data_IF_365051536565
#
_entry.id   IF_365051536565
#
_cell.length_a   1.000
_cell.length_b   1.000
_cell.length_c   1.000
_cell.angle_alpha   90.00
_cell.angle_beta   90.00
_cell.angle_gamma   90.00
#
_symmetry.space_group_name_H-M   'P 1'
#
loop_
_entity.id
_entity.type
_entity.pdbx_description
1 polymer ?
#
# COMPACT_ATOMS: atom_id res chain seq x y z
N UNK A 1 -51.55 -11.92 -61.33
CA UNK A 1 -50.40 -11.86 -60.18
C UNK A 1 -50.06 -13.39 -60.14
N UNK A 2 -49.12 -13.56 -60.55
CA UNK A 2 -48.90 -15.05 -60.65
C UNK A 2 -47.97 -15.59 -59.61
N UNK A 3 -47.78 -16.72 -58.94
CA UNK A 3 -47.41 -17.16 -57.84
C UNK A 3 -45.57 -17.07 -57.87
N UNK A 4 -45.40 -16.77 -58.90
CA UNK A 4 -43.58 -16.33 -58.70
C UNK A 4 -43.46 -14.57 -58.08
N UNK A 5 -44.23 -14.17 -58.64
CA UNK A 5 -44.04 -12.42 -58.49
C UNK A 5 -44.59 -12.37 -56.47
N UNK A 6 -45.30 -13.63 -55.76
CA UNK A 6 -45.59 -13.12 -54.65
C UNK A 6 -44.13 -14.18 -53.90
N UNK A 7 -44.01 -14.85 -54.77
CA UNK A 7 -42.56 -15.26 -53.96
C UNK A 7 -40.70 -14.95 -54.09
N UNK A 8 -40.98 -13.69 -55.26
CA UNK A 8 -40.72 -12.87 -54.89
C UNK A 8 -40.18 -12.13 -54.17
N UNK A 9 -41.85 -11.46 -54.19
CA UNK A 9 -41.68 -10.32 -52.47
C UNK A 9 -41.59 -11.18 -51.30
N UNK A 10 -41.94 -12.15 -51.10
CA UNK A 10 -41.88 -12.90 -49.84
C UNK A 10 -39.94 -13.04 -49.24
N UNK A 11 -39.51 -13.23 -50.63
CA UNK A 11 -37.53 -13.65 -50.72
C UNK A 11 -37.22 -12.10 -50.44
N UNK A 12 -37.77 -11.00 -51.28
CA UNK A 12 -37.04 -9.57 -50.98
C UNK A 12 -37.39 -8.90 -49.46
N UNK A 13 -38.15 -9.40 -48.98
CA UNK A 13 -38.86 -9.01 -47.33
C UNK A 13 -38.02 -9.93 -46.51
N UNK A 14 -37.34 -11.16 -46.99
CA UNK A 14 -36.50 -12.02 -45.97
C UNK A 14 -35.62 -11.04 -46.26
N UNK A 15 -34.92 -10.92 -47.07
CA UNK A 15 -33.44 -10.77 -47.05
C UNK A 15 -33.26 -9.16 -46.40
N UNK A 16 -34.43 -8.42 -46.97
CA UNK A 16 -34.26 -6.96 -45.64
C UNK A 16 -34.41 -7.27 -44.32
N UNK A 17 -35.30 -7.91 -43.97
CA UNK A 17 -35.40 -8.44 -42.18
C UNK A 17 -34.22 -8.70 -42.18
N UNK A 18 -33.47 -9.42 -42.53
CA UNK A 18 -31.66 -10.36 -42.42
C UNK A 18 -30.87 -9.04 -42.04
N UNK A 19 -30.77 -8.24 -43.27
CA UNK A 19 -30.07 -7.18 -43.07
C UNK A 19 -30.02 -6.36 -42.12
N UNK A 20 -31.77 -6.13 -41.64
CA UNK A 20 -31.60 -4.69 -40.98
C UNK A 20 -31.73 -5.76 -38.87
N UNK A 21 -31.82 -6.95 -39.13
CA UNK A 21 -31.22 -7.85 -38.15
C UNK A 21 -29.63 -7.78 -37.80
N UNK A 22 -28.67 -7.99 -38.80
CA UNK A 22 -27.76 -7.93 -38.45
C UNK A 22 -27.05 -6.21 -38.48
N UNK A 23 -27.47 -5.38 -39.02
CA UNK A 23 -27.22 -4.21 -38.54
C UNK A 23 -27.60 -3.58 -37.21
N UNK A 24 -29.12 -4.09 -36.75
CA UNK A 24 -29.02 -3.98 -35.05
C UNK A 24 -28.55 -4.69 -34.06
N UNK A 25 -27.77 -5.54 -34.80
CA UNK A 25 -26.76 -6.35 -34.19
C UNK A 25 -25.33 -5.98 -33.91
N UNK A 26 -24.85 -5.15 -34.81
CA UNK A 26 -23.92 -4.62 -34.93
C UNK A 26 -23.89 -3.15 -34.29
N UNK A 27 -25.13 -2.36 -34.53
CA UNK A 27 -24.79 -1.52 -33.64
C UNK A 27 -25.03 -1.78 -31.85
N UNK A 28 -25.52 -2.38 -31.77
CA UNK A 28 -25.70 -2.83 -30.09
C UNK A 28 -24.53 -3.71 -29.94
N UNK A 29 -23.69 -4.44 -30.71
CA UNK A 29 -22.71 -4.64 -30.11
C UNK A 29 -21.55 -3.45 -30.11
N UNK A 30 -21.45 -2.37 -30.91
CA UNK A 30 -20.55 -1.47 -31.10
C UNK A 30 -21.18 -0.70 -29.56
N UNK A 31 -22.57 -0.52 -29.78
CA UNK A 31 -22.96 -0.17 -27.55
C UNK A 31 -22.40 -0.38 -26.89
N UNK A 32 -22.86 -1.81 -26.50
CA UNK A 32 -22.30 -3.05 -25.70
C UNK A 32 -20.49 -2.53 -25.25
N UNK A 33 -19.85 -2.57 -26.33
CA UNK A 33 -18.42 -2.29 -26.26
C UNK A 33 -17.80 -0.62 -25.97
N UNK A 34 -18.29 0.12 -26.21
CA UNK A 34 -17.98 1.66 -25.94
C UNK A 34 -18.82 1.70 -24.02
N UNK A 35 -19.38 0.68 -23.45
CA UNK A 35 -20.30 1.14 -22.45
C UNK A 35 -19.27 -0.13 -21.74
N UNK A 36 -18.47 -0.91 -22.07
CA UNK A 36 -17.83 -1.80 -21.15
C UNK A 36 -16.21 -1.60 -21.39
N UNK A 37 -15.96 -0.46 -22.41
CA UNK A 37 -14.72 0.52 -21.80
C UNK A 37 -14.37 1.25 -21.09
N UNK A 38 -15.83 2.01 -20.93
CA UNK A 38 -16.06 3.38 -20.58
C UNK A 38 -16.36 2.88 -19.12
N UNK A 39 -17.23 1.34 -18.62
CA UNK A 39 -16.63 1.17 -16.85
C UNK A 39 -15.79 0.64 -16.85
N UNK A 40 -15.10 0.14 -17.92
CA UNK A 40 -13.63 -0.69 -17.33
C UNK A 40 -12.34 0.21 -16.83
N UNK A 41 -12.68 1.58 -17.80
CA UNK A 41 -12.01 2.66 -17.43
C UNK A 41 -12.44 3.16 -15.95
N UNK A 42 -13.50 3.38 -15.44
CA UNK A 42 -14.11 4.05 -14.57
C UNK A 42 -13.73 2.87 -12.58
N UNK A 43 -14.06 1.31 -13.01
CA UNK A 43 -13.50 0.69 -12.25
C UNK A 43 -12.11 0.58 -11.97
N UNK A 44 -11.06 0.84 -12.80
CA UNK A 44 -9.92 1.15 -13.05
C UNK A 44 -9.31 2.15 -12.07
N UNK A 45 -10.26 3.41 -12.11
CA UNK A 45 -9.79 4.46 -11.46
C UNK A 45 -9.81 4.09 -9.95
N UNK A 46 -11.41 4.07 -9.38
CA UNK A 46 -12.12 3.60 -8.64
C UNK A 46 -11.42 2.78 -7.83
N UNK A 47 -10.62 1.87 -8.42
CA UNK A 47 -9.66 0.28 -7.96
C UNK A 47 -8.53 0.83 -7.27
N UNK A 48 -7.87 1.96 -8.08
CA UNK A 48 -6.82 2.41 -7.19
C UNK A 48 -7.16 3.23 -6.40
N UNK A 49 -8.31 4.37 -6.67
CA UNK A 49 -8.21 5.43 -5.33
C UNK A 49 -8.61 4.57 -4.24
N UNK A 50 -9.50 3.15 -4.26
CA UNK A 50 -9.69 2.34 -3.05
C UNK A 50 -8.47 1.59 -2.47
N UNK A 51 -7.57 1.23 -3.21
CA UNK A 51 -6.19 0.52 -2.41
C UNK A 51 -5.62 1.84 -2.23
N UNK A 52 -5.64 2.93 -2.52
CA UNK A 52 -4.69 4.15 -2.03
C UNK A 52 -4.90 4.26 -0.64
N UNK A 53 -6.23 4.67 -0.81
CA UNK A 53 -7.26 5.07 0.84
C UNK A 53 -7.15 3.69 1.52
N UNK A 54 -7.16 2.29 1.12
CA UNK A 54 -6.92 1.21 2.22
C UNK A 54 -5.39 1.02 2.71
N UNK A 55 -4.12 1.32 1.64
CA UNK A 55 -3.26 1.75 1.87
C UNK A 55 -2.42 2.45 3.27
N UNK A 56 -3.11 3.52 2.93
CA UNK A 56 -2.45 4.51 4.25
C UNK A 56 -3.79 4.27 5.62
N UNK A 57 -5.08 3.99 5.21
CA UNK A 57 -5.77 3.51 6.56
C UNK A 57 -5.28 2.25 7.52
N UNK A 58 -4.18 1.49 6.74
CA UNK A 58 -3.53 0.26 7.17
C UNK A 58 -2.73 0.92 7.37
N UNK A 59 -1.95 1.73 7.04
CA UNK A 59 -0.63 2.68 7.69
C UNK A 59 -0.45 2.95 9.17
N UNK A 60 -2.05 3.85 8.91
CA UNK A 60 -2.41 5.10 10.01
C UNK A 60 -2.66 3.65 11.24
N UNK A 61 -3.55 2.91 11.24
CA UNK A 61 -4.13 1.35 11.88
C UNK A 61 -2.65 0.72 12.64
N UNK A 62 -1.54 0.55 11.78
CA UNK A 62 -0.61 -0.38 12.16
C UNK A 62 0.23 1.09 13.40
N UNK A 63 0.05 2.06 12.50
CA UNK A 63 0.81 3.43 13.27
C UNK A 63 0.05 3.44 14.58
N UNK A 64 -1.06 3.25 14.70
CA UNK A 64 -1.92 3.94 16.19
C UNK A 64 -1.59 2.17 16.68
N UNK A 65 -1.67 0.96 16.38
CA UNK A 65 -1.04 0.09 17.30
C UNK A 65 0.25 -0.09 18.19
N UNK A 66 1.41 0.42 17.10
CA UNK A 66 2.52 0.64 17.53
C UNK A 66 2.77 1.78 18.96
N UNK A 67 1.69 2.62 18.78
CA UNK A 67 1.96 3.96 19.62
C UNK A 67 1.03 3.50 21.03
N UNK A 68 0.01 2.56 20.70
CA UNK A 68 -0.61 1.55 21.95
C UNK A 68 0.08 1.05 22.26
N UNK A 69 1.02 0.27 22.34
CA UNK A 69 1.67 -0.79 22.57
C UNK A 69 2.82 -0.18 23.40
N UNK A 70 3.25 1.10 22.78
CA UNK A 70 4.30 2.26 23.21
C UNK A 70 3.69 2.37 24.43
N UNK A 71 2.33 3.07 24.77
CA UNK A 71 2.22 3.80 26.07
C UNK A 71 1.75 2.90 26.86
N UNK A 72 1.36 1.99 26.37
CA UNK A 72 0.94 0.12 27.61
C UNK A 72 2.50 0.10 28.06
N UNK A 73 3.10 0.10 27.29
CA UNK A 73 4.43 -0.21 28.53
C UNK A 73 4.90 0.95 28.62
N UNK A 74 5.08 1.62 28.51
CA UNK A 74 5.06 2.97 29.80
C UNK A 74 4.23 3.40 30.95
N UNK A 75 2.87 2.85 30.51
CA UNK A 75 1.96 2.76 31.90
C UNK A 75 1.92 1.91 32.77
N UNK A 76 2.68 0.74 32.23
CA UNK A 76 3.48 -0.20 33.06
C UNK A 76 4.36 -0.14 34.47
N UNK A 77 4.52 0.78 34.14
CA UNK A 77 5.72 1.91 35.66
C UNK A 77 6.82 1.53 35.71
N UNK A 78 7.38 0.57 35.11
CA UNK A 78 8.46 -0.06 34.82
C UNK A 78 9.01 -1.17 35.66
N UNK A 79 9.36 -2.53 35.84
CA UNK A 79 9.49 -3.82 36.63
C UNK A 79 10.56 -3.37 37.36
N UNK A 80 10.41 -3.69 38.78
CA UNK A 80 11.57 -3.42 39.77
C UNK A 80 12.46 -5.03 39.52
N UNK A 81 12.29 -6.28 38.34
CA UNK A 81 12.67 -7.30 38.17
C UNK A 81 13.77 -6.86 37.30
N UNK A 82 15.03 -7.18 37.20
CA UNK A 82 16.03 -5.95 36.17
C UNK A 82 15.80 -6.79 34.63
N UNK A 83 15.79 -7.78 34.89
CA UNK A 83 15.24 -8.73 33.20
C UNK A 83 13.96 -8.20 32.37
N UNK A 84 13.41 -7.97 33.43
CA UNK A 84 11.72 -7.21 32.82
C UNK A 84 12.10 -5.96 32.73
N UNK A 85 12.95 -4.99 33.50
CA UNK A 85 12.79 -3.48 32.82
C UNK A 85 13.62 -3.62 31.81
N UNK A 86 14.57 -4.46 31.74
CA UNK A 86 15.76 -4.28 30.18
C UNK A 86 14.85 -4.83 29.27
N UNK A 87 13.68 -5.80 29.27
CA UNK A 87 13.05 -6.13 28.25
C UNK A 87 12.26 -4.94 27.97
N UNK A 88 11.58 -4.78 28.79
CA UNK A 88 10.39 -3.90 28.44
C UNK A 88 11.22 -2.06 27.56
N UNK A 89 12.58 -1.68 28.33
CA UNK A 89 13.09 -0.67 28.17
C UNK A 89 13.76 -1.45 26.31
N UNK A 90 13.88 -2.22 26.31
CA UNK A 90 14.89 -2.53 24.60
C UNK A 90 13.10 -2.67 23.73
N UNK A 91 11.63 -3.04 24.07
CA UNK A 91 10.78 -2.88 23.56
C UNK A 91 10.34 -1.22 23.31
N UNK A 92 10.43 -0.76 24.16
CA UNK A 92 10.34 1.11 24.19
C UNK A 92 11.42 1.68 23.31
N UNK A 93 12.57 1.20 22.77
CA UNK A 93 13.81 1.53 22.22
C UNK A 93 12.86 1.14 20.62
N UNK A 94 12.60 -0.13 20.59
CA UNK A 94 12.19 -0.33 19.41
C UNK A 94 11.12 0.69 18.47
N UNK A 95 10.33 0.50 19.41
CA UNK A 95 9.05 0.90 19.18
C UNK A 95 9.23 2.27 18.77
N UNK A 96 9.91 3.10 19.67
CA UNK A 96 10.37 4.79 19.45
C UNK A 96 11.00 4.38 18.10
N UNK A 97 11.90 3.36 17.37
CA UNK A 97 12.89 3.66 16.39
C UNK A 97 12.11 3.31 15.41
N UNK A 98 11.12 2.32 14.84
CA UNK A 98 9.78 2.14 14.16
C UNK A 98 9.07 2.80 13.93
N UNK A 99 8.30 4.12 15.10
CA UNK A 99 7.67 4.38 14.81
C UNK A 99 8.03 6.02 13.96
N UNK A 100 9.34 6.34 14.60
CA UNK A 100 10.05 7.21 13.67
C UNK A 100 10.17 8.93 14.52
N UNK A 101 10.92 9.81 14.15
CA UNK A 101 11.11 11.14 14.29
C UNK A 101 9.65 11.77 13.87
N UNK A 102 8.99 11.83 13.04
CA UNK A 102 7.81 12.14 11.86
C UNK A 102 6.40 12.47 13.46
N UNK A 103 6.51 11.05 14.21
CA UNK A 103 5.34 11.27 15.18
C UNK A 103 5.57 10.73 16.31
N UNK A 104 7.10 11.05 16.77
CA UNK A 104 7.87 11.26 18.42
C UNK A 104 8.91 11.63 18.04
N UNK A 105 9.35 12.91 17.50
CA UNK A 105 10.60 13.70 17.55
C UNK A 105 11.22 13.43 18.86
N UNK A 106 10.87 14.18 19.72
CA UNK A 106 11.43 14.29 21.01
C UNK A 106 11.75 12.95 21.42
N UNK A 107 11.07 11.72 21.74
CA UNK A 107 11.79 10.84 21.87
C UNK A 107 12.39 10.08 21.35
N UNK A 108 12.19 10.10 19.68
CA UNK A 108 13.77 9.70 18.72
C UNK A 108 14.64 10.18 18.85
N UNK A 109 14.98 11.83 18.91
CA UNK A 109 15.95 12.24 19.76
C UNK A 109 16.93 11.81 20.67
N UNK A 110 16.12 11.68 21.73
CA UNK A 110 16.67 11.32 22.91
C UNK A 110 17.02 9.48 23.22
N UNK A 111 16.39 9.08 22.24
CA UNK A 111 16.74 7.30 22.59
C UNK A 111 17.57 6.71 21.44
N UNK A 112 17.24 7.02 20.16
CA UNK A 112 17.68 6.57 19.01
C UNK A 112 19.24 7.33 18.41
N UNK A 113 20.02 7.17 18.39
CA UNK A 113 21.25 7.51 18.15
C UNK A 113 21.21 7.69 16.86
N UNK A 114 22.25 8.88 15.96
CA UNK A 114 22.94 9.16 14.61
C UNK A 114 22.90 7.68 13.94
N UNK A 115 23.32 7.32 12.50
CA UNK A 115 23.67 6.28 11.85
C UNK A 115 24.84 6.08 12.47
N UNK A 116 25.96 7.43 12.36
CA UNK A 116 27.37 7.38 12.51
C UNK A 116 27.60 7.08 14.08
N UNK A 117 26.53 7.78 14.88
CA UNK A 117 26.95 7.15 16.54
C UNK A 117 26.69 5.98 16.64
N UNK A 118 25.90 5.04 16.33
CA UNK A 118 25.66 3.66 15.83
C UNK A 118 27.11 2.59 15.20
N UNK A 119 27.32 3.18 14.15
CA UNK A 119 28.34 2.63 14.12
C UNK A 119 29.52 3.10 14.16
N UNK A 120 29.89 4.18 15.33
CA UNK A 120 30.76 3.93 16.32
C UNK A 120 30.81 3.33 17.63
N UNK A 121 29.69 3.00 18.02
CA UNK A 121 29.41 1.37 18.98
C UNK A 121 29.43 0.16 18.74
N UNK A 122 30.00 0.13 17.19
CA UNK A 122 29.96 -1.20 16.70
C UNK A 122 31.46 -2.00 16.71
N UNK A 123 32.41 -0.28 16.86
CA UNK A 123 33.89 -0.59 16.50
C UNK A 123 34.20 -0.71 18.08
N UNK A 124 33.52 -0.45 19.23
CA UNK A 124 33.55 -0.39 20.54
C UNK A 124 34.02 -1.56 21.13
N UNK A 125 35.35 -1.92 21.69
CA UNK A 125 35.34 -3.32 21.96
C UNK A 125 34.80 -3.45 23.50
N UNK A 126 34.63 -2.97 24.12
CA UNK A 126 33.42 -2.85 25.76
C UNK A 126 31.91 -3.21 25.68
N UNK A 127 31.69 -3.09 23.80
CA UNK A 127 30.27 -3.33 23.69
C UNK A 127 30.03 -4.63 23.61
N UNK A 128 28.64 -5.08 24.47
CA UNK A 128 28.22 -6.72 24.28
C UNK A 128 27.86 -6.74 22.83
N UNK A 129 28.45 -8.16 22.59
CA UNK A 129 28.23 -8.47 21.26
C UNK A 129 26.37 -8.55 20.67
N UNK A 130 25.22 -9.08 21.65
CA UNK A 130 24.06 -9.06 21.41
C UNK A 130 23.90 -7.65 21.48
N UNK A 131 24.25 -6.35 21.93
CA UNK A 131 24.32 -4.97 21.71
C UNK A 131 24.55 -4.69 20.54
N UNK A 132 25.89 -5.04 19.88
CA UNK A 132 26.34 -4.78 18.44
C UNK A 132 25.33 -5.96 17.43
N UNK A 133 24.50 -6.52 17.46
CA UNK A 133 23.78 -7.39 17.28
C UNK A 133 22.22 -6.25 16.79
N UNK A 134 21.89 -5.85 18.29
CA UNK A 134 20.78 -5.01 17.94
C UNK A 134 20.89 -3.71 16.98
N UNK A 135 22.31 -3.15 17.44
CA UNK A 135 22.51 -2.20 16.37
C UNK A 135 22.36 -2.40 14.96
N UNK A 136 23.41 -3.46 14.59
CA UNK A 136 23.40 -3.69 13.60
C UNK A 136 21.72 -3.88 12.87
N UNK A 137 20.79 -4.46 13.63
CA UNK A 137 19.57 -4.55 13.03
C UNK A 137 18.65 -3.07 12.99
N UNK A 138 19.58 -2.27 13.79
CA UNK A 138 18.55 -1.07 13.65
C UNK A 138 19.04 -0.16 12.88
N UNK A 139 20.48 -0.23 12.23
CA UNK A 139 20.94 0.48 11.18
C UNK A 139 20.56 -0.48 10.07
N UNK A 140 19.80 -1.79 9.58
CA UNK A 140 19.29 -2.17 8.99
C UNK A 140 17.67 -1.78 8.57
N UNK A 141 16.95 -1.26 9.18
CA UNK A 141 15.82 -1.08 9.81
C UNK A 141 15.70 0.56 9.77
N UNK A 142 16.59 1.91 9.74
CA UNK A 142 16.61 2.83 9.33
C UNK A 142 17.10 2.96 7.83
N UNK A 143 17.93 2.15 7.21
CA UNK A 143 18.03 2.35 5.69
C UNK A 143 16.86 1.88 5.16
N UNK A 144 16.29 0.66 5.60
CA UNK A 144 14.50 0.18 4.89
C UNK A 144 13.57 1.15 4.97
N UNK A 145 13.63 2.38 5.95
CA UNK A 145 12.66 3.29 6.47
C UNK A 145 13.27 4.06 4.75
N UNK A 146 14.74 4.93 5.37
CA UNK A 146 15.02 6.22 3.73
C UNK A 146 14.81 4.83 2.76
N UNK A 147 14.81 4.05 2.33
CA UNK A 147 14.16 3.54 0.91
C UNK A 147 12.61 3.35 0.85
N UNK A 148 11.60 3.20 1.37
CA UNK A 148 10.97 3.46 1.92
C UNK A 148 10.20 5.33 1.40
N UNK A 149 11.12 5.60 2.72
CA UNK A 149 10.58 7.01 2.05
C UNK A 149 10.87 7.39 1.11
N UNK A 150 12.18 7.40 0.37
CA UNK A 150 13.09 7.83 -1.31
C UNK A 150 11.81 7.36 -2.46
N UNK A 151 11.34 6.02 -1.72
CA UNK A 151 10.31 5.53 -2.82
C UNK A 151 9.07 5.91 -2.94
N UNK A 152 8.36 6.77 -1.57
CA UNK A 152 7.28 7.18 -1.46
C UNK A 152 7.23 8.80 -1.98
N UNK A 153 8.54 9.65 -2.01
CA UNK A 153 8.91 10.85 -2.12
C UNK A 153 8.87 10.53 -3.64
N UNK A 154 9.59 9.66 -4.49
CA UNK A 154 9.55 9.70 -5.72
C UNK A 154 8.70 10.20 -6.46
N UNK A 155 8.56 11.17 -7.49
CA UNK A 155 7.40 11.67 -8.15
C UNK A 155 6.94 10.57 -8.76
N UNK A 156 5.65 9.83 -8.61
CA UNK A 156 5.02 9.00 -9.56
C UNK A 156 5.38 9.05 -11.00
N UNK A 157 6.79 8.16 -11.79
CA UNK A 157 6.09 8.40 -13.41
C UNK A 157 4.85 7.75 -13.74
N UNK A 158 3.86 9.00 -13.35
CA UNK A 158 2.95 9.23 -14.59
C UNK A 158 2.94 9.90 -15.63
N UNK A 159 3.18 8.23 -16.63
CA UNK A 159 3.25 8.51 -18.08
C UNK A 159 4.46 8.03 -18.61
N UNK A 160 4.20 7.31 -18.60
CA UNK A 160 4.60 6.74 -20.44
C UNK A 160 3.77 5.31 -20.66
#
# INVERSE_FOLDING_TARGET
MEQEELANWIQLAAVLAAIAAVVIAVLAALAASIVALVLGSLDRRTALTISTSDHEFQRLFREQDLLQRLLDNYNRGGSTVSGEAGRMGSEALTLIGTIGPDRLPELWASHISSDDSLRTLLVDPEMPSYKKEAIKVQLALNASRRALDAHLESPLRVGR
#
